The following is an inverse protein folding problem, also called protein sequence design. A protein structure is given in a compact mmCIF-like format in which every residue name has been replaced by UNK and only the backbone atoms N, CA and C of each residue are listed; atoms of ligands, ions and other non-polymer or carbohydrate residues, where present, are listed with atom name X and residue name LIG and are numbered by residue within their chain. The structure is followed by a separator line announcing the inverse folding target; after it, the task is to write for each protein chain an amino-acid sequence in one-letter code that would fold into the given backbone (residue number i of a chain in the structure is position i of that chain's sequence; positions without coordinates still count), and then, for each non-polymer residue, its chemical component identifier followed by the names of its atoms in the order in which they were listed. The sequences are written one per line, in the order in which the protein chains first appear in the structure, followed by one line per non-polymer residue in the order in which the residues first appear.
data_IF_576015021870
#
_entry.id   IF_576015021870
#
_cell.length_a   1.000
_cell.length_b   1.000
_cell.length_c   1.000
_cell.angle_alpha   90.00
_cell.angle_beta   90.00
_cell.angle_gamma   90.00
#
_symmetry.space_group_name_H-M   'P 1'
#
loop_
_entity.id
_entity.type
_entity.pdbx_description
1 polymer ?
#
# COMPACT_ATOMS: atom_id res chain seq x y z
N UNK A 1 26.17 -10.25 -9.16
CA UNK A 1 25.26 -9.45 -8.49
C UNK A 1 23.45 -10.09 -8.18
N UNK A 2 23.15 -10.28 -7.39
CA UNK A 2 21.75 -10.72 -6.54
C UNK A 2 20.52 -9.69 -7.43
N UNK A 3 19.84 -10.33 -8.47
CA UNK A 3 18.95 -9.57 -8.75
C UNK A 3 17.47 -9.08 -7.28
N UNK A 4 17.24 -8.02 -7.90
CA UNK A 4 16.25 -7.67 -6.82
C UNK A 4 14.55 -7.50 -7.24
N UNK A 5 13.79 -7.25 -6.01
CA UNK A 5 12.13 -7.31 -6.78
C UNK A 5 11.65 -5.77 -7.22
N UNK A 6 11.67 -5.48 -8.41
CA UNK A 6 11.82 -3.63 -8.11
C UNK A 6 10.19 -3.22 -8.36
N UNK A 7 9.33 -4.20 -9.46
CA UNK A 7 7.99 -4.15 -8.71
C UNK A 7 7.09 -4.70 -8.79
N UNK A 8 5.73 -4.92 -8.11
CA UNK A 8 4.92 -5.58 -7.61
C UNK A 8 3.82 -4.84 -8.51
N UNK A 9 3.06 -5.45 -9.58
CA UNK A 9 1.76 -5.21 -9.93
C UNK A 9 0.21 -5.05 -8.73
N UNK A 10 -0.28 -3.45 -8.61
CA UNK A 10 -1.22 -3.32 -7.63
C UNK A 10 -2.30 -2.80 -8.65
N UNK A 11 -3.60 -4.00 -8.64
CA UNK A 11 -4.48 -3.57 -9.58
C UNK A 11 -5.41 -2.18 -8.78
N UNK A 12 -6.13 -1.35 -9.36
CA UNK A 12 -6.51 -0.35 -9.25
C UNK A 12 -7.95 -0.26 -10.81
N UNK A 13 -8.83 0.64 -10.08
CA UNK A 13 -10.31 0.76 -11.15
C UNK A 13 -9.57 1.97 -11.30
N UNK A 14 -9.16 2.73 -10.94
CA UNK A 14 -9.06 4.01 -11.52
C UNK A 14 -7.35 4.19 -11.27
N UNK A 15 -6.65 5.01 -12.05
CA UNK A 15 -5.15 5.53 -11.24
C UNK A 15 -5.22 6.82 -10.94
N UNK A 16 -6.16 7.83 -10.56
CA UNK A 16 -5.81 9.19 -9.73
C UNK A 16 -6.57 8.85 -8.97
N UNK A 17 -7.46 8.37 -8.76
CA UNK A 17 -7.72 7.57 -7.41
C UNK A 17 -7.18 6.88 -6.41
N UNK A 18 -6.16 6.00 -6.72
CA UNK A 18 -5.55 5.40 -6.16
C UNK A 18 -4.24 6.36 -5.71
N UNK A 19 -3.89 7.06 -6.87
CA UNK A 19 -2.59 7.99 -6.28
C UNK A 19 -2.57 8.74 -5.44
N UNK A 20 -4.34 9.67 -5.51
CA UNK A 20 -4.80 10.00 -4.49
C UNK A 20 -4.53 9.59 -3.15
N UNK A 21 -5.26 8.24 -3.05
CA UNK A 21 -5.20 7.70 -1.57
C UNK A 21 -3.94 7.55 -0.81
N UNK A 22 -3.34 6.42 -1.61
CA UNK A 22 -1.99 6.35 -1.42
C UNK A 22 -1.36 7.30 -0.54
N UNK A 23 -1.30 9.14 -1.78
CA UNK A 23 -0.42 9.76 -0.93
C UNK A 23 -1.42 10.44 0.39
N UNK A 24 -2.59 10.67 0.42
CA UNK A 24 -3.63 11.05 1.56
C UNK A 24 -3.28 10.31 2.71
N UNK A 25 -3.68 8.97 2.85
CA UNK A 25 -3.54 7.92 3.93
C UNK A 25 -2.28 7.71 4.07
N UNK A 26 -1.32 7.51 3.19
CA UNK A 26 0.12 6.39 3.54
C UNK A 26 0.89 7.17 3.45
N UNK A 27 0.95 8.79 2.62
CA UNK A 27 2.03 9.69 2.42
C UNK A 27 2.95 9.04 1.53
N UNK A 28 2.53 8.11 0.71
CA UNK A 28 3.54 7.45 -0.49
C UNK A 28 3.87 8.38 -1.59
N UNK A 29 5.16 8.24 -2.01
CA UNK A 29 5.61 9.34 -3.51
C UNK A 29 5.02 8.54 -4.47
N UNK A 30 4.52 9.16 -5.26
CA UNK A 30 4.55 8.96 -6.97
C UNK A 30 6.02 9.46 -7.59
N UNK A 31 6.58 7.99 -7.90
CA UNK A 31 7.86 8.41 -8.41
C UNK A 31 8.01 8.28 -10.01
N UNK A 32 6.96 7.87 -10.53
CA UNK A 32 6.67 8.05 -12.23
C UNK A 32 5.40 8.36 -12.41
N UNK A 33 4.71 8.46 -13.31
CA UNK A 33 3.62 8.64 -14.00
C UNK A 33 3.54 9.19 -15.76
N UNK A 34 3.97 7.99 -16.46
CA UNK A 34 4.40 8.19 -17.91
C UNK A 34 2.90 7.88 -18.63
N UNK A 35 2.57 8.55 -19.59
CA UNK A 35 1.67 8.36 -20.97
C UNK A 35 1.70 7.38 -21.89
N UNK A 36 1.69 6.03 -21.57
CA UNK A 36 2.11 4.92 -22.55
C UNK A 36 1.17 4.68 -23.65
N UNK A 37 0.47 6.14 -23.80
CA UNK A 37 -1.09 6.08 -24.77
C UNK A 37 -1.88 4.83 -24.75
N UNK A 38 -3.09 5.11 -25.23
CA UNK A 38 -4.43 4.50 -25.36
C UNK A 38 -4.95 4.44 -23.71
N UNK A 39 -4.29 5.14 -22.98
CA UNK A 39 -5.13 5.18 -21.79
C UNK A 39 -4.50 4.79 -20.58
N UNK A 40 -3.26 4.23 -20.90
CA UNK A 40 -2.34 3.29 -20.36
C UNK A 40 -1.78 4.27 -19.28
N UNK A 41 -1.18 4.03 -18.40
CA UNK A 41 -0.30 4.90 -17.61
C UNK A 41 0.84 3.74 -17.47
N UNK A 42 2.14 3.83 -16.65
CA UNK A 42 3.04 4.09 -15.83
C UNK A 42 3.67 4.69 -14.77
N UNK A 43 2.88 4.35 -13.87
CA UNK A 43 2.65 4.61 -12.71
C UNK A 43 2.95 3.88 -11.55
N UNK A 44 4.17 4.79 -11.09
CA UNK A 44 5.29 3.85 -9.78
C UNK A 44 5.43 4.47 -8.52
N UNK A 45 4.57 4.19 -7.54
CA UNK A 45 4.53 4.46 -6.29
C UNK A 45 5.09 3.36 -4.68
N UNK A 46 5.53 4.38 -4.20
CA UNK A 46 6.51 3.63 -2.81
C UNK A 46 6.17 4.45 -1.59
N UNK A 47 6.42 3.93 -0.25
CA UNK A 47 6.63 4.93 0.66
C UNK A 47 7.93 5.87 0.26
N UNK A 48 9.18 5.74 -0.71
CA UNK A 48 10.03 6.67 -0.28
C UNK A 48 10.78 6.44 -1.83
N UNK A 49 11.15 7.01 -2.02
CA UNK A 49 12.44 6.99 -3.28
C UNK A 49 13.23 6.39 -2.84
N UNK A 50 13.69 5.38 -2.12
CA UNK A 50 14.93 4.99 -2.33
C UNK A 50 14.45 3.58 -1.74
N UNK A 51 13.21 3.25 -1.98
CA UNK A 51 12.26 1.94 -1.92
C UNK A 51 13.30 0.97 -2.83
N UNK A 52 13.22 -0.26 -2.52
CA UNK A 52 13.96 -1.25 -3.58
C UNK A 52 12.49 -1.52 -4.35
N UNK A 53 11.59 -2.15 -3.89
CA UNK A 53 10.22 -2.77 -4.19
C UNK A 53 9.00 -1.80 -4.36
N UNK A 54 8.86 -1.11 -5.61
CA UNK A 54 7.48 -0.66 -5.27
C UNK A 54 6.08 -0.88 -5.98
N UNK A 55 5.33 -0.03 -5.78
CA UNK A 55 4.15 -0.74 -6.49
C UNK A 55 3.80 0.04 -8.14
N UNK A 56 3.49 -1.19 -8.89
CA UNK A 56 3.23 -0.30 -10.19
C UNK A 56 1.54 -0.38 -9.93
N UNK A 57 0.91 0.87 -10.13
CA UNK A 57 -0.01 1.06 -10.26
C UNK A 57 -0.75 0.10 -11.55
N UNK A 58 -1.27 -0.59 -11.43
CA UNK A 58 -2.32 -0.82 -12.74
C UNK A 58 -3.61 -1.00 -12.90
N UNK A 59 -4.08 -0.13 -13.79
CA UNK A 59 -5.62 0.03 -13.78
C UNK A 59 -6.17 -1.27 -14.55
N UNK A 60 -7.32 -1.98 -14.06
CA UNK A 60 -7.54 -3.31 -14.45
C UNK A 60 -8.31 -3.39 -15.43
N UNK A 61 -8.40 -4.19 -16.10
CA UNK A 61 -8.62 -4.20 -17.51
C UNK A 61 -9.81 -5.94 -17.82
N UNK A 62 -10.64 -5.45 -18.08
CA UNK A 62 -12.17 -7.15 -18.22
C UNK A 62 -11.89 -7.19 -17.18
N UNK A 63 -11.84 -8.47 -17.05
CA UNK A 63 -11.73 -9.32 -15.71
C UNK A 63 -11.07 -9.25 -14.66
N UNK A 64 -10.02 -8.26 -14.95
CA UNK A 64 -9.24 -8.13 -13.75
C UNK A 64 -10.16 -7.49 -12.75
N UNK A 65 -10.83 -6.86 -13.12
CA UNK A 65 -11.53 -5.80 -12.23
C UNK A 65 -12.13 -6.89 -10.87
N UNK A 66 -12.29 -7.75 -11.37
CA UNK A 66 -12.97 -8.76 -9.93
C UNK A 66 -11.71 -9.28 -9.00
N UNK A 67 -10.38 -8.76 -9.51
CA UNK A 67 -9.27 -8.82 -8.79
C UNK A 67 -8.69 -7.79 -8.12
N UNK A 68 -9.47 -6.39 -8.58
CA UNK A 68 -9.17 -5.42 -7.42
C UNK A 68 -9.56 -5.38 -5.93
N UNK A 69 -8.78 -5.39 -4.88
CA UNK A 69 -9.16 -6.01 -3.43
C UNK A 69 -8.92 -7.16 -3.12
N UNK A 70 -8.27 -7.67 -4.36
CA UNK A 70 -8.59 -9.28 -3.57
C UNK A 70 -6.80 -9.64 -3.95
N UNK A 71 -5.75 -9.04 -4.13
CA UNK A 71 -5.08 -9.65 -4.47
C UNK A 71 -4.52 -10.69 -3.60
N UNK A 72 -4.42 -10.95 -2.04
CA UNK A 72 -4.21 -12.20 -1.28
C UNK A 72 -5.51 -13.10 -1.18
N UNK A 73 -6.46 -13.19 -1.99
CA UNK A 73 -7.40 -13.81 -1.42
C UNK A 73 -8.36 -13.43 -0.16
N UNK A 74 -8.29 -12.49 0.49
CA UNK A 74 -8.40 -12.20 1.78
C UNK A 74 -7.68 -12.33 2.76
N UNK A 75 -6.31 -12.64 2.97
CA UNK A 75 -5.13 -12.90 3.78
C UNK A 75 -5.18 -11.64 3.75
N UNK A 76 -4.46 -10.69 4.98
CA UNK A 76 -3.07 -9.96 4.73
C UNK A 76 -2.37 -10.23 4.05
N UNK A 77 -2.19 -9.10 2.69
CA UNK A 77 -1.21 -9.22 1.60
C UNK A 77 -0.23 -8.53 2.06
N UNK A 78 -0.11 -7.53 2.61
CA UNK A 78 1.26 -6.59 2.77
C UNK A 78 0.87 -6.00 4.31
N UNK A 79 2.23 -5.64 4.13
CA UNK A 79 2.81 -5.48 6.00
C UNK A 79 3.95 -4.34 5.69
N UNK A 80 3.25 -3.29 6.15
CA UNK A 80 3.91 -1.70 5.91
C UNK A 80 4.51 -1.56 7.15
N UNK A 81 5.70 -1.18 7.64
CA UNK A 81 6.63 -1.19 8.93
C UNK A 81 6.80 0.92 8.72
N UNK A 82 6.80 1.20 9.99
CA UNK A 82 6.35 2.28 10.59
C UNK A 82 7.77 2.72 11.66
N UNK A 83 8.54 3.53 11.57
CA UNK A 83 9.39 3.79 13.00
C UNK A 83 8.21 4.52 14.12
N UNK A 84 6.80 4.51 13.80
CA UNK A 84 6.18 5.82 14.49
C UNK A 84 4.54 5.24 14.38
N UNK A 85 4.14 4.19 15.08
CA UNK A 85 2.91 3.57 14.85
C UNK A 85 2.01 4.54 15.47
N UNK A 86 2.30 5.53 15.96
CA UNK A 86 1.08 6.26 16.64
C UNK A 86 0.74 7.48 15.65
N UNK A 87 1.99 8.08 14.92
CA UNK A 87 1.67 9.18 14.08
C UNK A 87 0.72 8.71 12.98
N UNK A 88 1.64 7.73 12.56
CA UNK A 88 1.34 6.92 11.23
C UNK A 88 -0.60 6.42 11.60
N UNK A 89 -0.64 6.09 12.46
CA UNK A 89 -2.01 5.39 12.66
C UNK A 89 -2.94 6.71 12.89
N UNK A 90 -2.75 7.83 13.61
CA UNK A 90 -3.20 8.66 13.56
C UNK A 90 -3.82 9.92 11.83
N UNK A 91 -2.71 9.88 11.56
CA UNK A 91 -2.58 10.14 10.30
C UNK A 91 -3.66 9.61 9.27
N UNK A 92 -3.37 7.92 9.29
CA UNK A 92 -4.34 7.23 9.02
C UNK A 92 -6.06 7.25 8.95
N UNK A 93 -6.20 7.11 10.25
CA UNK A 93 -7.32 7.47 10.76
C UNK A 93 -8.47 9.17 10.25
N UNK A 94 -7.28 9.94 10.50
CA UNK A 94 -7.69 11.29 9.77
C UNK A 94 -8.07 11.17 8.68
N UNK A 95 -7.72 10.50 7.67
CA UNK A 95 -7.68 10.31 5.92
C UNK A 95 -8.85 9.15 5.87
N UNK A 96 -9.57 8.72 7.45
CA UNK A 96 -10.73 7.57 6.92
C UNK A 96 -10.60 6.58 6.66
N UNK A 97 -9.05 5.58 6.57
CA UNK A 97 -8.58 4.50 6.60
C UNK A 97 -9.64 3.73 7.46
N UNK A 98 -9.94 2.62 6.93
CA UNK A 98 -10.60 1.41 7.54
C UNK A 98 -9.76 0.39 8.43
N UNK A 99 -9.57 0.28 9.92
CA UNK A 99 -8.83 0.26 10.96
C UNK A 99 -9.75 -1.39 11.71
N UNK A 100 -9.74 -2.55 11.05
CA UNK A 100 -10.47 -3.69 11.53
C UNK A 100 -10.41 -4.10 12.99
N UNK A 101 -9.41 -3.80 13.78
CA UNK A 101 -9.09 -3.71 15.28
C UNK A 101 -8.23 -2.61 16.02
N UNK A 102 -8.79 -2.56 17.23
CA UNK A 102 -7.39 -1.72 18.17
C UNK A 102 -6.16 -1.81 17.81
N UNK A 103 -5.10 -1.31 17.65
CA UNK A 103 -3.84 -1.46 18.04
C UNK A 103 -3.72 -2.44 18.70
N UNK A 104 -3.12 -3.81 18.57
CA UNK A 104 -2.26 -4.74 19.61
C UNK A 104 -1.17 -4.69 19.89
N UNK A 105 -0.41 -5.04 20.75
CA UNK A 105 1.01 -5.12 21.31
C UNK A 105 1.39 -6.27 21.70
N UNK A 106 2.04 -6.50 20.81
CA UNK A 106 2.69 -8.37 20.39
C UNK A 106 4.38 -8.30 20.95
N UNK A 107 4.65 -9.34 20.81
CA UNK A 107 6.12 -9.71 21.14
C UNK A 107 7.29 -9.17 20.18
N UNK A 108 6.48 -8.97 18.99
CA UNK A 108 7.08 -8.71 17.86
C UNK A 108 7.14 -6.84 17.56
N UNK A 109 6.39 -6.18 18.30
CA UNK A 109 5.96 -4.66 17.70
C UNK A 109 4.78 -4.52 18.11
N UNK A 110 4.14 -3.27 17.94
CA UNK A 110 2.73 -2.77 17.75
C UNK A 110 2.35 -2.85 16.39
N UNK A 111 0.82 -3.63 16.21
CA UNK A 111 0.19 -3.73 15.23
C UNK A 111 -1.18 -3.73 14.85
N UNK A 112 -1.68 -3.17 13.73
CA UNK A 112 -3.19 -3.02 13.26
C UNK A 112 -3.52 -3.58 11.76
N UNK A 113 -4.42 -4.24 11.46
CA UNK A 113 -4.89 -4.39 10.40
C UNK A 113 -5.88 -3.46 9.95
N UNK A 114 -5.70 -2.85 8.34
CA UNK A 114 -6.12 -2.01 7.90
C UNK A 114 -6.66 -2.80 6.48
N UNK A 115 -7.52 -1.76 6.29
CA UNK A 115 -8.02 -2.05 4.72
C UNK A 115 -7.33 -1.04 3.70
N UNK A 116 -6.55 -0.78 2.96
CA UNK A 116 -6.37 0.05 1.63
C UNK A 116 -8.27 0.35 0.86
N UNK A 117 -7.58 1.43 0.05
CA UNK A 117 -9.29 2.29 -0.91
C UNK A 117 -9.78 0.50 -1.55
N UNK A 118 -9.22 -0.17 -1.39
CA UNK A 118 -10.45 -1.39 -2.22
C UNK A 118 -10.48 -2.63 -1.54
N UNK A 119 -9.91 -2.23 -0.30
CA UNK A 119 -10.24 -3.47 0.64
C UNK A 119 -9.04 -4.58 0.63
N UNK A 120 -8.17 -4.17 0.41
CA UNK A 120 -7.00 -5.23 0.42
C UNK A 120 -6.61 -5.16 2.40
N UNK A 121 -6.09 -6.20 2.85
CA UNK A 121 -5.78 -6.18 4.24
C UNK A 121 -4.15 -5.90 4.20
N UNK A 122 -4.03 -5.54 5.07
CA UNK A 122 -2.56 -4.99 5.15
C UNK A 122 -2.20 -4.88 7.11
N UNK A 123 -1.22 -5.02 7.55
CA UNK A 123 -0.51 -4.78 8.78
C UNK A 123 -0.01 -3.88 8.83
N UNK A 124 -0.23 -2.82 9.69
CA UNK A 124 0.96 -1.41 9.60
C UNK A 124 1.77 -2.33 11.18
N UNK A 125 2.63 -2.22 11.07
CA UNK A 125 3.12 -2.47 12.31
C UNK A 125 4.59 -1.24 12.70
N UNK A 126 4.76 -1.34 14.15
CA UNK A 126 6.20 -0.71 14.00
C UNK A 126 7.01 -2.24 15.05
N UNK A 127 7.99 -2.40 14.30
CA UNK A 127 8.73 -3.69 14.68
C UNK A 127 9.45 -2.97 16.25
N UNK A 128 9.80 -3.80 17.15
CA UNK A 128 10.21 -3.77 18.25
C UNK A 128 11.54 -3.58 18.26
N UNK A 129 12.42 -2.72 18.31
CA UNK A 129 13.79 -2.56 18.69
C UNK A 129 14.63 -3.69 19.04
N UNK A 130 15.53 -4.35 18.24
CA UNK A 130 16.12 -5.03 18.28
C UNK A 130 17.66 -4.18 19.38
N UNK A 131 17.79 -4.54 20.76
CA UNK A 131 19.06 -4.23 21.44
C UNK A 131 20.12 -5.06 21.25
#
# INVERSE_FOLDING_TARGET
MIPRLALVAYLVHDYDEAIGWFRAALGWQLLEDSDMGGGKRWVRMAPDAQAETQFLIARALGEQAAHVGQHAGGRVGYVLHTADFAAAHARMMAAGVHFEEAPRHEPYGTVAVFRDLYGNRWDLIEPKRQV
#
